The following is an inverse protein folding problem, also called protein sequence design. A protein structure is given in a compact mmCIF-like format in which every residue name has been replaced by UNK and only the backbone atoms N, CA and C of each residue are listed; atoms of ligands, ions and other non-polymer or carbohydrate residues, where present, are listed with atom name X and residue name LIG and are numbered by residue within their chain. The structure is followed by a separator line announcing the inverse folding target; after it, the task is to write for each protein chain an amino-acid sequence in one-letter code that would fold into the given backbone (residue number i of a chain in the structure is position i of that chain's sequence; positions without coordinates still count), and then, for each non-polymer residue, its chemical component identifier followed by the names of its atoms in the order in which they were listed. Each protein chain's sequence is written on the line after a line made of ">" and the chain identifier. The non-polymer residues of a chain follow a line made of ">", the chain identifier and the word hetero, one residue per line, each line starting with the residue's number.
data_IF_802014445740
#
_entry.id   IF_802014445740
#
_cell.length_a   1.000
_cell.length_b   1.000
_cell.length_c   1.000
_cell.angle_alpha   90.00
_cell.angle_beta   90.00
_cell.angle_gamma   90.00
#
_symmetry.space_group_name_H-M   'P 1'
#
loop_
_entity.id
_entity.type
_entity.pdbx_description
1 polymer ?
#
# COMPACT_ATOMS: atom_id res chain seq x y z
N UNK A 1 20.20 22.26 23.99
CA UNK A 1 19.35 20.82 23.95
C UNK A 1 18.23 20.23 23.16
N UNK A 2 17.65 21.62 22.13
CA UNK A 2 16.77 21.18 21.17
C UNK A 2 17.44 20.31 20.12
N UNK A 3 18.40 21.10 19.28
CA UNK A 3 19.03 20.33 17.99
C UNK A 3 19.42 19.03 18.39
N UNK A 4 19.53 18.26 19.52
CA UNK A 4 20.07 17.05 19.88
C UNK A 4 19.11 15.77 19.66
N UNK A 5 17.94 16.09 20.12
CA UNK A 5 16.53 15.70 20.13
C UNK A 5 15.95 15.62 18.68
N UNK A 6 16.26 16.65 17.59
CA UNK A 6 15.84 16.46 16.77
C UNK A 6 16.94 15.60 15.83
N UNK A 7 18.04 15.43 15.91
CA UNK A 7 19.10 14.86 15.16
C UNK A 7 18.71 13.33 15.09
N UNK A 8 18.30 12.68 16.71
CA UNK A 8 18.08 11.31 17.08
C UNK A 8 16.92 11.11 16.57
N UNK A 9 15.75 12.45 16.49
CA UNK A 9 14.85 12.09 15.19
C UNK A 9 14.82 11.75 14.06
N UNK A 10 16.21 12.11 13.51
CA UNK A 10 16.45 12.18 12.09
C UNK A 10 16.90 10.57 11.71
N UNK A 11 17.61 10.44 12.74
CA UNK A 11 18.33 9.04 12.83
C UNK A 11 17.03 8.06 13.05
N UNK A 12 16.72 8.27 13.63
CA UNK A 12 15.44 7.22 14.16
C UNK A 12 14.71 7.05 12.49
N UNK A 13 14.18 8.13 12.24
CA UNK A 13 13.22 8.19 10.99
C UNK A 13 13.85 7.43 9.42
N UNK A 14 15.47 7.76 9.64
CA UNK A 14 16.28 7.18 8.69
C UNK A 14 16.17 5.64 9.00
N UNK A 15 16.55 4.83 10.07
CA UNK A 15 16.97 3.75 10.27
C UNK A 15 15.35 2.92 9.85
N UNK A 16 14.03 3.56 10.38
CA UNK A 16 13.01 3.10 9.97
C UNK A 16 12.71 2.41 8.71
N UNK A 17 13.41 3.59 7.88
CA UNK A 17 13.00 3.21 6.16
C UNK A 17 14.02 1.95 5.91
N UNK A 18 15.29 2.63 6.50
CA UNK A 18 16.51 1.03 6.06
C UNK A 18 15.93 -0.23 6.35
N UNK A 19 15.39 -0.10 8.06
CA UNK A 19 14.89 -1.67 8.39
C UNK A 19 13.35 -2.34 6.86
N UNK A 20 12.27 -1.29 7.29
CA UNK A 20 11.70 -1.74 6.06
C UNK A 20 11.73 -2.06 4.38
N UNK A 21 12.99 -1.20 3.92
CA UNK A 21 13.31 -1.68 3.00
C UNK A 21 13.81 -3.53 3.39
N UNK A 22 15.08 -3.51 4.14
CA UNK A 22 15.63 -4.71 4.43
C UNK A 22 14.41 -5.92 4.77
N UNK A 23 12.84 -5.36 5.56
CA UNK A 23 12.09 -6.46 5.56
C UNK A 23 11.72 -6.98 3.72
N UNK A 24 10.81 -5.79 3.52
CA UNK A 24 10.59 -6.09 1.96
C UNK A 24 11.71 -7.14 0.90
N UNK A 25 12.60 -6.92 1.00
CA UNK A 25 13.46 -8.00 0.76
C UNK A 25 14.11 -9.37 1.44
N UNK A 26 13.88 -9.46 2.57
CA UNK A 26 13.70 -10.25 3.06
C UNK A 26 12.14 -11.31 2.93
N UNK A 27 11.26 -10.70 2.79
CA UNK A 27 9.94 -11.06 2.47
C UNK A 27 10.36 -12.11 1.11
N UNK A 28 10.89 -11.03 0.27
CA UNK A 28 11.23 -11.75 -1.27
C UNK A 28 12.36 -12.71 -1.22
N UNK A 29 13.09 -13.30 -0.23
CA UNK A 29 14.08 -14.09 -0.06
C UNK A 29 13.94 -15.64 0.18
N UNK A 30 12.70 -15.24 1.80
CA UNK A 30 13.17 -16.74 2.57
C UNK A 30 11.84 -17.64 2.39
N UNK A 31 10.90 -17.51 1.16
CA UNK A 31 10.14 -18.47 0.75
C UNK A 31 9.13 -17.67 0.15
N UNK A 32 8.43 -18.31 -0.63
CA UNK A 32 6.84 -17.58 -1.17
C UNK A 32 5.80 -17.46 -0.32
N UNK A 33 5.76 -16.32 0.09
CA UNK A 33 4.40 -15.77 1.21
C UNK A 33 3.32 -16.44 0.49
N UNK A 34 2.64 -17.28 1.58
CA UNK A 34 1.32 -17.83 1.24
C UNK A 34 0.67 -16.74 0.01
N UNK A 35 0.43 -15.04 0.93
CA UNK A 35 -0.10 -14.17 -0.65
C UNK A 35 0.31 -14.25 -1.81
N UNK A 36 1.13 -14.76 -1.90
CA UNK A 36 2.56 -15.13 -3.30
C UNK A 36 3.24 -14.03 -3.70
N UNK A 37 4.15 -13.95 -4.62
CA UNK A 37 5.14 -13.30 -4.53
C UNK A 37 5.05 -11.93 -4.95
N UNK A 38 5.59 -10.75 -4.47
CA UNK A 38 5.61 -9.56 -4.95
C UNK A 38 5.54 -9.18 -6.23
N UNK A 39 5.06 -8.48 -7.05
CA UNK A 39 4.63 -8.04 -8.10
C UNK A 39 5.16 -5.95 -7.95
N UNK A 40 6.03 -5.63 -8.24
CA UNK A 40 6.02 -4.09 -8.65
C UNK A 40 5.24 -4.06 -9.39
N UNK A 41 4.90 -4.34 -10.56
CA UNK A 41 4.18 -3.94 -11.59
C UNK A 41 2.67 -3.68 -11.49
N UNK A 42 2.00 -4.29 -10.46
CA UNK A 42 1.54 -4.43 -9.85
C UNK A 42 0.98 -3.51 -9.05
N UNK A 43 1.84 -2.96 -7.92
CA UNK A 43 1.68 -2.34 -6.95
C UNK A 43 1.60 -0.28 -7.53
N UNK A 44 2.89 -0.70 -8.52
CA UNK A 44 2.96 0.51 -9.20
C UNK A 44 1.63 0.93 -9.99
N UNK A 45 0.67 0.20 -10.60
CA UNK A 45 -0.89 0.13 -11.02
C UNK A 45 -1.71 0.64 -10.14
N UNK A 46 -1.73 0.11 -8.86
CA UNK A 46 -2.55 0.00 -7.70
C UNK A 46 -2.01 1.72 -7.56
N UNK A 47 -1.12 2.29 -7.43
CA UNK A 47 -1.06 3.42 -7.15
C UNK A 47 -0.98 4.11 -7.35
N UNK A 48 -1.29 4.31 -8.97
CA UNK A 48 -1.29 5.13 -10.36
C UNK A 48 -2.89 5.15 -10.37
N UNK A 49 -3.66 4.17 -9.79
CA UNK A 49 -5.30 4.21 -10.05
C UNK A 49 -5.59 4.52 -9.04
N UNK A 50 -5.26 4.15 -7.46
CA UNK A 50 -5.30 5.43 -6.26
C UNK A 50 -5.41 6.95 -6.15
N UNK A 51 -4.56 7.10 -7.25
CA UNK A 51 -4.57 8.71 -7.49
C UNK A 51 -5.40 9.34 -8.16
N UNK A 52 -6.28 8.19 -8.82
CA UNK A 52 -7.56 8.43 -9.59
C UNK A 52 -8.72 9.07 -9.22
N UNK A 53 -9.69 10.22 -9.56
CA UNK A 53 -10.70 10.53 -8.58
C UNK A 53 -12.03 9.18 -8.45
N UNK A 54 -12.17 8.57 -7.53
CA UNK A 54 -13.17 7.64 -7.40
C UNK A 54 -14.65 8.18 -8.16
N UNK A 55 -14.94 7.56 -9.00
CA UNK A 55 -16.00 7.23 -10.02
C UNK A 55 -17.46 6.48 -9.39
N UNK A 56 -16.91 5.82 -8.08
CA UNK A 56 -18.04 5.65 -7.65
C UNK A 56 -17.51 5.46 -5.99
N UNK A 57 -18.74 5.30 -5.31
CA UNK A 57 -18.52 5.42 -3.55
C UNK A 57 -19.39 3.97 -3.38
N UNK A 58 -18.81 3.34 -2.27
CA UNK A 58 -19.37 2.26 -2.06
C UNK A 58 -20.09 2.10 -0.86
N UNK A 59 -21.54 2.62 -0.53
CA UNK A 59 -22.99 2.79 -0.05
C UNK A 59 -22.99 1.62 0.93
N UNK A 60 -22.94 0.54 0.43
CA UNK A 60 -23.41 -0.19 1.19
C UNK A 60 -23.90 -2.16 0.22
N UNK A 61 -24.12 -3.30 0.76
CA UNK A 61 -24.72 -3.76 -0.14
C UNK A 61 -25.75 -4.01 -1.14
N UNK A 62 -26.53 -3.06 -0.38
CA UNK A 62 -28.23 -3.43 -1.69
C UNK A 62 -27.66 -2.08 -2.49
N UNK A 63 -27.02 -1.20 -2.26
CA UNK A 63 -26.24 0.13 -3.51
C UNK A 63 -25.43 -0.64 -4.78
N UNK A 64 -24.41 -1.58 -3.98
CA UNK A 64 -23.32 -2.29 -4.72
C UNK A 64 -24.27 -3.05 -5.60
N UNK A 65 -24.95 -4.05 -5.22
CA UNK A 65 -26.08 -4.93 -5.86
C UNK A 65 -26.91 -4.27 -6.90
N UNK A 66 -27.15 -3.39 -6.69
CA UNK A 66 -28.25 -1.91 -7.93
C UNK A 66 -26.85 -1.65 -8.58
N UNK A 67 -25.59 -1.64 -8.39
CA UNK A 67 -25.42 -0.76 -9.49
C UNK A 67 -24.67 -1.57 -10.23
N UNK A 68 -24.34 -3.13 -9.68
CA UNK A 68 -24.42 -4.71 -10.68
C UNK A 68 -25.38 -4.64 -11.77
N UNK A 69 -26.68 -4.53 -11.12
CA UNK A 69 -27.62 -4.67 -11.80
C UNK A 69 -28.18 -3.61 -13.28
N UNK A 70 -27.72 -2.63 -13.17
CA UNK A 70 -27.97 -1.83 -13.52
C UNK A 70 -26.99 -1.07 -15.14
N UNK A 71 -25.50 -1.99 -14.55
CA UNK A 71 -24.17 -1.53 -15.44
C UNK A 71 -24.38 -2.79 -16.44
N UNK A 72 -24.98 -3.97 -16.22
CA UNK A 72 -24.96 -5.25 -16.10
C UNK A 72 -25.69 -5.16 -17.60
N UNK A 73 -26.86 -4.53 -18.00
CA UNK A 73 -27.84 -4.55 -18.81
C UNK A 73 -27.94 -3.29 -20.52
#
# INVERSE_FOLDING_TARGET
>A
MLKVKTLEKKRTLSLSREVELLRSVVIGWVGRDPEGEYNPEFVQEIFESASDEPIYSFQGKNSFLQTLENEIW
#
